data_IF_344342444417
#
_entry.id   IF_344342444417
#
_cell.length_a   1.000
_cell.length_b   1.000
_cell.length_c   1.000
_cell.angle_alpha   90.00
_cell.angle_beta   90.00
_cell.angle_gamma   90.00
#
_symmetry.space_group_name_H-M   'P 1'
#
loop_
_entity.id
_entity.type
_entity.pdbx_description
1 polymer ?
#
# COMPACT_ATOMS: atom_id res chain seq x y z
N UNK A 1 6.27 -2.11 -9.79
CA UNK A 1 5.20 -1.15 -10.15
C UNK A 1 4.61 -0.40 -10.59
N UNK A 2 4.32 -1.18 -11.59
CA UNK A 2 3.90 -0.87 -13.22
C UNK A 2 2.86 0.96 -12.99
N UNK A 3 2.27 1.00 -12.34
CA UNK A 3 0.23 1.63 -12.13
C UNK A 3 1.76 3.33 -11.90
N UNK A 4 2.57 3.00 -10.74
CA UNK A 4 3.28 4.23 -10.53
C UNK A 4 4.21 4.69 -11.49
N UNK A 5 4.68 3.83 -11.53
CA UNK A 5 6.08 4.00 -13.08
C UNK A 5 5.85 4.16 -13.91
N UNK A 6 4.91 3.59 -14.50
CA UNK A 6 4.45 3.85 -16.23
C UNK A 6 3.07 4.55 -16.76
N UNK A 7 2.62 4.54 -15.91
CA UNK A 7 1.05 5.15 -15.73
C UNK A 7 0.49 6.58 -15.17
N UNK A 8 1.99 6.65 -14.27
CA UNK A 8 1.81 8.09 -13.39
C UNK A 8 0.56 8.38 -12.41
N UNK A 9 0.41 7.31 -12.07
CA UNK A 9 -1.40 7.41 -11.16
C UNK A 9 -1.06 8.13 -9.84
N UNK A 10 -0.98 9.38 -9.63
CA UNK A 10 -1.27 9.62 -7.69
C UNK A 10 -1.78 8.83 -6.89
N UNK A 11 -2.67 7.41 -6.87
CA UNK A 11 -3.37 6.58 -6.00
C UNK A 11 -3.60 5.81 -6.75
N UNK A 12 -3.23 4.35 -6.34
CA UNK A 12 -3.74 3.31 -6.18
C UNK A 12 -4.84 3.14 -5.12
N UNK A 13 -6.04 2.08 -5.02
CA UNK A 13 -6.62 1.76 -4.15
C UNK A 13 -7.42 0.94 -4.63
N UNK A 14 -7.86 0.30 -3.40
CA UNK A 14 -8.26 -1.73 -3.51
C UNK A 14 -9.61 -1.61 -2.99
N UNK A 15 -10.14 -2.81 -3.04
CA UNK A 15 -11.45 -2.89 -2.31
C UNK A 15 -11.44 -4.37 -1.66
N UNK A 16 -11.88 -4.62 -0.38
CA UNK A 16 -12.34 -6.06 0.12
C UNK A 16 -13.81 -6.57 0.58
N UNK A 17 -13.49 -7.52 1.18
CA UNK A 17 -15.49 -7.72 2.05
C UNK A 17 -14.05 -8.07 3.01
N UNK A 18 -14.22 -6.98 5.04
CA UNK A 18 -14.12 -6.75 5.79
C UNK A 18 -13.63 -8.22 6.31
N UNK A 19 -14.66 -9.32 6.23
CA UNK A 19 -15.08 -10.40 6.80
C UNK A 19 -13.31 -11.18 5.90
N UNK A 20 -12.88 -11.16 4.56
CA UNK A 20 -12.09 -11.63 3.67
C UNK A 20 -10.46 -11.82 4.46
N UNK A 21 -10.25 -12.39 5.42
CA UNK A 21 -8.89 -11.85 6.30
C UNK A 21 -7.38 -12.19 4.95
N UNK A 22 -7.65 -13.05 4.58
CA UNK A 22 -6.56 -13.03 3.29
C UNK A 22 -6.18 -12.20 2.24
N UNK A 23 -7.10 -11.35 1.82
CA UNK A 23 -7.24 -10.42 0.92
C UNK A 23 -7.06 -9.06 1.83
N UNK A 24 -7.83 -8.39 3.04
CA UNK A 24 -7.29 -7.80 4.14
C UNK A 24 -5.55 -8.01 4.28
N UNK A 25 -5.40 -8.86 4.81
CA UNK A 25 -3.42 -9.18 5.30
C UNK A 25 -2.55 -8.92 3.66
N UNK A 26 -3.23 -8.98 2.77
CA UNK A 26 -2.65 -8.49 1.48
C UNK A 26 -2.41 -7.52 1.55
N UNK A 27 -3.14 -6.36 1.44
CA UNK A 27 -3.22 -4.71 1.72
C UNK A 27 -2.94 -4.53 2.27
N UNK A 28 -2.70 -4.46 4.01
CA UNK A 28 -2.08 -4.43 4.96
C UNK A 28 -0.51 -4.77 4.58
N UNK A 29 0.25 -5.85 4.11
CA UNK A 29 1.36 -6.17 3.94
C UNK A 29 1.89 -5.48 2.54
N UNK A 30 1.10 -4.93 1.68
CA UNK A 30 1.42 -3.42 0.46
C UNK A 30 1.29 -2.45 1.22
N UNK A 31 1.41 -1.87 2.59
CA UNK A 31 1.48 -1.33 3.10
C UNK A 31 -0.02 -0.32 2.89
N UNK A 32 -0.85 -0.26 2.25
CA UNK A 32 -1.92 0.38 1.98
C UNK A 32 -2.75 0.86 3.02
N UNK A 33 -3.25 2.11 3.44
CA UNK A 33 -4.32 2.68 4.66
C UNK A 33 -5.75 2.09 4.26
N UNK A 34 -6.37 2.07 5.57
CA UNK A 34 -7.39 1.60 5.61
C UNK A 34 -8.52 3.43 5.36
N UNK A 35 -8.94 3.27 4.30
CA UNK A 35 -10.11 4.82 4.12
C UNK A 35 -11.25 4.65 4.84
N UNK A 36 -11.75 3.48 4.71
CA UNK A 36 -13.23 3.50 4.76
C UNK A 36 -13.82 2.40 4.88
N UNK A 37 -14.99 2.54 5.51
CA UNK A 37 -15.68 1.24 5.78
C UNK A 37 -17.63 1.60 4.86
N UNK A 38 -17.62 1.01 3.62
CA UNK A 38 -19.04 1.21 3.89
C UNK A 38 -19.70 0.15 4.11
N UNK A 39 -21.06 0.37 4.71
CA UNK A 39 -21.62 -0.71 5.51
C UNK A 39 -23.00 -1.07 4.70
N UNK A 40 -23.12 -2.55 4.85
CA UNK A 40 -24.20 -3.08 3.28
C UNK A 40 -24.28 -2.52 1.88
N UNK A 41 -22.63 -2.14 1.55
CA UNK A 41 -22.61 -1.16 0.11
C UNK A 41 -22.67 -1.97 -0.98
N UNK A 42 -22.80 -3.84 -0.64
CA UNK A 42 -23.06 -4.17 -2.01
C UNK A 42 -24.02 -5.41 -1.93
N UNK A 43 -25.20 -6.00 -2.72
CA UNK A 43 -25.46 -7.26 -2.87
C UNK A 43 -24.10 -8.57 -3.12
N UNK A 44 -24.39 -9.47 -2.72
CA UNK A 44 -23.30 -10.70 -2.70
C UNK A 44 -24.20 -11.95 -2.44
N UNK A 45 -24.66 -12.36 -3.95
CA UNK A 45 -25.40 -13.16 -3.53
C UNK A 45 -26.88 -13.30 -2.92
N UNK A 46 -27.76 -12.36 -2.92
CA UNK A 46 -28.60 -12.04 -2.07
C UNK A 46 -28.45 -11.76 -0.94
N UNK A 47 -27.43 -11.56 -0.28
CA UNK A 47 -26.99 -10.77 0.93
C UNK A 47 -26.42 -9.44 0.81
N UNK A 48 -26.62 -8.93 1.73
CA UNK A 48 -26.10 -7.15 1.82
C UNK A 48 -24.35 -7.72 2.57
N UNK A 49 -23.68 -6.61 2.02
CA UNK A 49 -21.86 -7.26 2.61
C UNK A 49 -21.47 -5.82 2.35
N UNK A 50 -20.52 -5.19 3.40
CA UNK A 50 -19.98 -4.20 3.56
C UNK A 50 -18.72 -4.70 2.20
N UNK A 51 -17.74 -3.58 2.50
CA UNK A 51 -16.83 -3.20 1.75
C UNK A 51 -15.94 -2.33 2.05
N UNK A 52 -14.86 -2.67 2.51
CA UNK A 52 -13.25 -1.95 3.22
C UNK A 52 -13.16 -1.38 2.30
N UNK A 53 -12.53 0.17 1.93
CA UNK A 53 -11.01 0.93 0.99
C UNK A 53 -9.61 1.04 1.95
N UNK A 54 -9.52 0.93 0.86
CA UNK A 54 -7.94 0.88 1.34
C UNK A 54 -7.11 1.60 -0.41
N UNK A 55 -6.30 2.85 0.13
CA UNK A 55 -5.65 3.44 -0.51
C UNK A 55 -3.90 3.52 -0.14
N UNK A 56 -3.09 3.73 -1.64
CA UNK A 56 -1.77 3.98 -1.66
C UNK A 56 -1.40 4.93 -2.22
N UNK A 57 -1.01 6.22 -1.83
CA UNK A 57 -0.42 7.43 -2.74
C UNK A 57 0.71 6.99 -2.99
N UNK A 58 1.07 7.78 -4.35
CA UNK A 58 2.37 7.62 -5.02
C UNK A 58 3.67 8.27 -3.94
N UNK A 59 3.32 8.98 -2.97
CA UNK A 59 4.16 9.53 -2.28
C UNK A 59 4.50 8.55 -1.25
N UNK A 60 3.71 7.92 -0.76
CA UNK A 60 3.62 6.73 0.55
C UNK A 60 4.55 5.47 -0.55
N UNK A 61 4.18 5.14 -1.95
CA UNK A 61 4.93 3.98 -2.32
C UNK A 61 6.90 4.76 -2.62
N UNK A 62 6.88 6.03 -3.21
CA UNK A 62 8.06 6.68 -3.13
C UNK A 62 9.03 5.74 -1.94
N UNK A 63 8.19 6.24 -0.76
CA UNK A 63 9.13 6.24 0.49
C UNK A 63 9.41 4.75 1.21
N UNK A 64 8.89 4.34 0.47
CA UNK A 64 8.67 2.67 0.80
C UNK A 64 9.73 1.68 -0.17
N UNK A 65 9.99 2.21 -1.09
CA UNK A 65 10.71 1.91 -2.13
C UNK A 65 12.33 2.39 -2.17
N UNK A 66 12.22 3.74 -1.50
CA UNK A 66 13.67 4.30 -1.26
C UNK A 66 14.67 3.28 -0.55
N UNK A 67 15.84 2.82 -1.30
CA UNK A 67 16.94 1.79 -1.07
C UNK A 67 16.98 2.70 0.71
N UNK A 68 17.16 1.66 1.56
CA UNK A 68 17.96 2.03 3.16
C UNK A 68 19.32 2.83 2.61
N UNK A 69 19.46 4.29 3.18
CA UNK A 69 20.81 4.74 2.63
C UNK A 69 21.60 4.37 3.50
N UNK A 70 22.89 3.36 2.22
CA UNK A 70 24.00 3.03 2.42
C UNK A 70 25.06 3.75 4.00
N UNK A 71 25.00 2.70 5.17
CA UNK A 71 25.77 3.34 5.97
C UNK A 71 27.28 3.32 5.21
N UNK A 72 27.35 4.83 4.76
CA UNK A 72 29.27 4.98 4.71
C UNK A 72 30.11 4.90 5.64
N UNK A 73 30.62 3.69 5.36
CA UNK A 73 31.51 3.33 6.45
C UNK A 73 33.05 4.54 6.28
N UNK A 74 33.05 5.38 7.35
CA UNK A 74 34.15 5.88 7.07
C UNK A 74 35.79 5.41 6.69
N UNK A 75 36.47 4.98 5.69
CA UNK A 75 37.87 5.03 5.87
C UNK A 75 38.38 6.69 5.93
N UNK A 76 38.78 6.97 7.20
CA UNK A 76 39.29 7.75 8.03
C UNK A 76 41.08 7.23 7.35
N UNK A 77 41.69 7.50 6.14
CA UNK A 77 43.21 6.89 5.87
C UNK A 77 43.78 8.28 6.25
N UNK A 78 44.08 8.33 7.22
CA UNK A 78 45.13 9.77 7.57
C UNK A 78 46.51 9.08 7.35
N UNK A 79 46.77 9.14 6.39
CA UNK A 79 48.47 9.43 5.77
C UNK A 79 49.02 10.11 5.27
N UNK A 80 49.77 10.87 5.86
CA UNK A 80 50.93 11.32 5.65
C UNK A 80 51.15 12.40 6.49
#
# INVERSE_FOLDING_TARGET
AYGFRSVDLAKVYARADPRDTASVRVLEKLSMQREGLLRSHVVRRGVRADRVYYGLMREEWLTLTRPPTPCVQGHENDGI
#
